data_IF_702144727158
#
_entry.id   IF_702144727158
#
_cell.length_a   1.000
_cell.length_b   1.000
_cell.length_c   1.000
_cell.angle_alpha   90.00
_cell.angle_beta   90.00
_cell.angle_gamma   90.00
#
_symmetry.space_group_name_H-M   'P 1'
#
loop_
_entity.id
_entity.type
_entity.pdbx_description
1 polymer ?
#
# COMPACT_ATOMS: atom_id res chain seq x y z
N UNK A 1 8.83 -16.50 -9.89
CA UNK A 1 8.93 -14.87 -9.65
C UNK A 1 7.54 -14.32 -10.08
N UNK A 2 7.16 -14.08 -11.65
CA UNK A 2 5.98 -13.62 -12.33
C UNK A 2 4.90 -14.33 -11.72
N UNK A 3 4.42 -15.36 -11.36
CA UNK A 3 3.65 -16.17 -10.97
C UNK A 3 3.39 -15.60 -9.64
N UNK A 4 4.39 -15.37 -8.30
CA UNK A 4 4.95 -15.22 -7.59
C UNK A 4 3.90 -13.26 -7.17
N UNK A 5 4.24 -12.64 -8.60
CA UNK A 5 3.91 -11.51 -7.98
C UNK A 5 2.56 -11.32 -8.59
N UNK A 6 1.71 -12.13 -9.58
CA UNK A 6 0.71 -12.04 -10.03
C UNK A 6 -0.18 -12.27 -8.43
N UNK A 7 0.09 -13.16 -8.06
CA UNK A 7 -0.21 -13.84 -6.78
C UNK A 7 -0.45 -12.65 -5.64
N UNK A 8 0.25 -11.91 -5.70
CA UNK A 8 0.19 -10.92 -4.70
C UNK A 8 -1.07 -9.91 -5.10
N UNK A 9 -1.04 -9.30 -6.75
CA UNK A 9 -1.95 -8.90 -7.62
C UNK A 9 -3.08 -8.74 -7.46
N UNK A 10 -3.53 -10.16 -7.34
CA UNK A 10 -4.51 -10.76 -7.10
C UNK A 10 -5.15 -10.62 -5.83
N UNK A 11 -4.68 -10.73 -4.65
CA UNK A 11 -4.47 -10.71 -3.39
C UNK A 11 -4.87 -9.16 -3.26
N UNK A 12 -4.42 -8.25 -3.55
CA UNK A 12 -4.28 -6.34 -3.56
C UNK A 12 -6.12 -6.03 -3.80
N UNK A 13 -6.33 -6.61 -5.16
CA UNK A 13 -7.49 -6.24 -5.39
C UNK A 13 -8.82 -6.99 -4.58
N UNK A 14 -8.57 -8.51 -3.81
CA UNK A 14 -9.50 -8.95 -2.71
C UNK A 14 -9.13 -7.95 -1.43
N UNK A 15 -8.58 -7.55 -1.07
CA UNK A 15 -8.27 -7.17 -0.22
C UNK A 15 -8.90 -5.47 0.16
N UNK A 16 -8.84 -4.75 -1.11
CA UNK A 16 -9.64 -3.58 -1.56
C UNK A 16 -10.86 -3.73 -1.29
N UNK A 17 -11.58 -5.05 -1.98
CA UNK A 17 -12.82 -5.07 -1.93
C UNK A 17 -13.76 -5.56 -0.51
N UNK A 18 -12.70 -6.45 0.07
CA UNK A 18 -13.16 -6.71 1.76
C UNK A 18 -13.46 -5.86 2.28
N UNK A 19 -12.34 -4.23 2.30
CA UNK A 19 -11.80 -2.89 2.98
C UNK A 19 -13.59 -2.15 2.65
N UNK A 20 -13.46 -1.35 3.53
CA UNK A 20 -14.70 -0.52 4.01
C UNK A 20 -14.07 0.79 2.80
N UNK A 21 -14.72 1.04 1.41
CA UNK A 21 -14.14 2.07 0.66
C UNK A 21 -15.36 3.05 1.06
N UNK A 22 -16.22 3.36 1.61
CA UNK A 22 -17.41 4.26 1.72
C UNK A 22 -16.25 5.46 2.85
N UNK A 23 -15.15 5.22 2.82
CA UNK A 23 -14.26 6.00 3.50
C UNK A 23 -12.59 6.57 2.32
N UNK A 24 -12.12 7.78 3.05
CA UNK A 24 -10.78 7.23 2.55
C UNK A 24 -9.86 6.00 3.12
N UNK A 25 -10.02 5.26 2.11
CA UNK A 25 -8.24 4.17 2.47
C UNK A 25 -7.26 4.16 1.62
N UNK A 26 -6.34 3.69 2.40
CA UNK A 26 -4.96 3.61 1.92
C UNK A 26 -3.89 2.81 2.37
N UNK A 27 -3.61 1.88 1.47
CA UNK A 27 -3.29 0.39 2.01
C UNK A 27 -1.80 -0.01 1.03
N UNK A 28 -1.00 -0.67 1.44
CA UNK A 28 -0.18 -1.29 0.97
C UNK A 28 -0.23 -2.35 0.79
N UNK A 29 -1.07 -3.52 0.03
CA UNK A 29 -1.45 -4.53 -0.57
C UNK A 29 -0.55 -5.43 -0.23
N UNK A 30 0.35 -4.95 -0.99
CA UNK A 30 2.32 -5.68 -0.96
C UNK A 30 2.71 -5.99 0.16
N UNK A 31 2.38 -5.11 0.63
CA UNK A 31 3.51 -5.25 2.35
C UNK A 31 2.67 -5.99 3.05
N UNK A 32 1.19 -6.08 3.05
CA UNK A 32 -0.06 -7.08 3.82
C UNK A 32 0.92 -8.61 3.43
N UNK A 33 0.45 -8.92 1.95
CA UNK A 33 0.26 -10.14 1.69
C UNK A 33 1.86 -10.46 1.62
N UNK A 34 3.13 -9.70 1.53
CA UNK A 34 4.26 -10.47 1.77
C UNK A 34 4.60 -10.76 3.15
N UNK A 35 3.84 -9.72 4.46
CA UNK A 35 3.79 -10.19 5.86
C UNK A 35 3.30 -11.46 6.16
N UNK A 36 1.90 -11.83 5.30
CA UNK A 36 1.21 -13.26 5.30
C UNK A 36 2.09 -14.45 5.21
N UNK A 37 2.66 -14.28 3.77
CA UNK A 37 3.97 -15.04 3.07
C UNK A 37 4.90 -15.56 4.58
N UNK A 38 5.58 -14.91 4.98
CA UNK A 38 6.11 -15.25 6.17
C UNK A 38 5.47 -16.09 7.19
N UNK A 39 4.20 -15.87 7.36
CA UNK A 39 3.44 -16.44 8.42
C UNK A 39 3.08 -17.95 7.60
N UNK A 40 2.87 -18.18 6.57
CA UNK A 40 2.59 -19.08 5.40
C UNK A 40 3.87 -19.75 5.20
N UNK A 41 4.83 -19.56 5.48
CA UNK A 41 6.20 -20.33 5.81
C UNK A 41 5.97 -21.43 7.47
N UNK A 42 5.95 -20.73 8.12
CA UNK A 42 5.61 -22.08 9.65
C UNK A 42 4.35 -22.19 9.84
N UNK A 43 3.40 -21.74 9.19
CA UNK A 43 1.99 -22.21 8.98
C UNK A 43 1.94 -23.78 8.78
N UNK A 44 1.09 -25.24 9.23
CA UNK A 44 0.61 -25.94 9.02
C UNK A 44 -0.91 -26.74 9.32
N UNK A 45 -1.23 -27.22 8.38
CA UNK A 45 -2.63 -28.12 9.03
C UNK A 45 -4.07 -27.21 8.03
N UNK A 46 -4.90 -26.91 8.53
CA UNK A 46 -6.15 -26.16 7.93
C UNK A 46 -5.59 -24.42 7.83
N UNK A 47 -4.80 -23.64 8.90
CA UNK A 47 -4.53 -22.55 8.82
C UNK A 47 -3.42 -22.68 7.45
N UNK A 48 -2.42 -23.51 6.81
CA UNK A 48 -1.61 -23.40 5.74
C UNK A 48 -2.48 -23.68 4.44
N UNK A 49 -3.52 -24.17 4.44
CA UNK A 49 -4.57 -24.22 3.27
C UNK A 49 -4.75 -23.05 2.92
N UNK A 50 -5.86 -22.18 4.35
CA UNK A 50 -6.24 -20.88 4.03
C UNK A 50 -5.34 -19.97 3.41
N UNK A 51 -4.40 -19.83 4.14
CA UNK A 51 -2.50 -19.26 3.71
C UNK A 51 -2.45 -19.42 2.20
N UNK A 52 -2.19 -20.70 1.86
CA UNK A 52 -2.01 -21.10 0.65
C UNK A 52 -2.97 -20.61 -0.78
N UNK A 53 -3.97 -20.75 -0.28
CA UNK A 53 -5.19 -20.64 -1.02
C UNK A 53 -5.79 -18.90 -0.85
N UNK A 54 -5.72 -18.39 -0.07
CA UNK A 54 -5.96 -16.82 -0.07
C UNK A 54 -4.94 -15.98 -0.45
N UNK A 55 -3.68 -16.53 -0.07
CA UNK A 55 -2.74 -15.88 -0.99
C UNK A 55 -2.39 -16.25 -2.61
N UNK A 56 -2.77 -17.51 -2.90
CA UNK A 56 -2.74 -17.42 -4.58
C UNK A 56 -1.80 -18.45 -4.67
N UNK A 57 -1.12 -18.61 -3.60
CA UNK A 57 0.05 -19.91 -3.44
C UNK A 57 -0.10 -21.15 -3.72
N UNK A 58 -1.38 -21.35 -4.72
CA UNK A 58 -1.67 -23.05 -4.69
C UNK A 58 -0.40 -23.90 -5.70
N UNK A 59 -0.38 -25.02 -4.95
CA UNK A 59 0.91 -26.15 -5.65
C UNK A 59 1.76 -25.45 -5.92
N UNK A 60 2.84 -24.24 -5.05
CA UNK A 60 3.87 -24.46 -5.05
C UNK A 60 4.61 -24.98 -3.85
N UNK A 61 5.86 -25.34 -3.88
CA UNK A 61 6.14 -25.72 -2.93
C UNK A 61 6.96 -24.78 -1.89
N UNK A 62 6.82 -25.15 -0.66
CA UNK A 62 7.01 -24.27 0.52
C UNK A 62 8.83 -22.85 0.52
N UNK A 63 9.84 -24.11 -0.28
CA UNK A 63 10.88 -23.77 -0.34
C UNK A 63 11.35 -23.05 -2.25
N UNK A 64 10.22 -23.17 -2.20
CA UNK A 64 10.29 -22.30 -3.43
C UNK A 64 9.20 -20.73 -3.40
N UNK A 65 8.49 -21.27 -2.49
CA UNK A 65 7.39 -19.41 -1.97
C UNK A 65 8.97 -18.72 -1.24
N UNK A 66 9.99 -19.61 -0.18
CA UNK A 66 10.70 -19.16 0.96
C UNK A 66 11.68 -17.98 0.30
N UNK A 67 12.27 -18.91 -1.14
CA UNK A 67 13.61 -18.79 -2.03
C UNK A 67 12.93 -17.04 -3.08
N UNK A 68 11.46 -17.42 -3.29
CA UNK A 68 10.88 -16.26 -4.35
C UNK A 68 10.39 -15.09 -3.26
N UNK A 69 10.07 -15.28 -1.97
CA UNK A 69 10.42 -14.26 -1.06
C UNK A 69 11.53 -13.41 -0.64
N UNK A 70 12.85 -14.44 -0.56
CA UNK A 70 13.89 -13.74 -0.38
C UNK A 70 14.41 -12.91 -1.96
N UNK A 71 14.22 -13.81 -3.24
CA UNK A 71 14.47 -12.89 -4.22
C UNK A 71 13.91 -11.83 -4.51
N UNK A 72 12.53 -11.49 -4.04
CA UNK A 72 11.47 -10.49 -3.72
C UNK A 72 12.08 -9.28 -3.61
N UNK A 73 12.91 -9.33 -2.43
CA UNK A 73 13.72 -8.44 -1.36
C UNK A 73 14.99 -8.04 -2.17
N UNK A 74 15.49 -8.08 -2.63
CA UNK A 74 16.29 -7.92 -3.76
C UNK A 74 15.93 -7.56 -5.09
N UNK A 75 15.24 -7.81 -5.61
CA UNK A 75 14.49 -7.16 -6.69
C UNK A 75 13.88 -6.13 -6.85
N UNK A 76 13.42 -5.54 -5.52
CA UNK A 76 12.84 -4.24 -5.30
C UNK A 76 14.44 -3.15 -5.11
N UNK A 77 14.61 -3.83 -3.99
CA UNK A 77 16.45 -2.96 -4.26
C UNK A 77 16.97 -2.79 -4.82
N UNK A 78 17.07 -3.32 -5.47
CA UNK A 78 17.52 -3.66 -7.05
C UNK A 78 17.37 -2.65 -8.07
N UNK A 79 16.24 -2.42 -8.29
CA UNK A 79 14.95 -1.61 -9.14
C UNK A 79 14.82 -0.36 -8.74
N UNK A 80 14.34 -0.39 -7.36
CA UNK A 80 14.06 0.98 -7.20
C UNK A 80 14.94 1.83 -6.53
N UNK A 81 15.70 2.79 -7.40
CA UNK A 81 16.89 3.60 -6.77
C UNK A 81 16.71 4.69 -6.52
N UNK A 82 15.88 5.18 -7.42
CA UNK A 82 15.41 6.76 -7.45
C UNK A 82 14.24 7.08 -6.45
N UNK A 83 13.81 6.49 -5.63
CA UNK A 83 12.82 6.57 -5.09
C UNK A 83 13.48 5.93 -3.70
N UNK A 84 12.64 6.80 -2.66
CA UNK A 84 12.84 6.16 -1.17
C UNK A 84 11.92 5.71 -0.49
N UNK A 85 12.02 4.11 -1.26
CA UNK A 85 10.68 2.83 -0.78
C UNK A 85 11.72 1.89 0.01
N UNK A 86 10.45 1.65 1.28
CA UNK A 86 11.47 0.71 2.14
C UNK A 86 9.76 0.13 2.59
N UNK A 87 10.11 -1.33 2.20
CA UNK A 87 9.43 -2.45 2.86
C UNK A 87 10.06 -3.20 3.96
N UNK A 88 9.08 -3.67 4.81
CA UNK A 88 9.42 -4.02 6.55
C UNK A 88 8.26 -4.83 6.86
N UNK A 89 8.87 -6.40 6.70
CA UNK A 89 8.15 -7.20 7.38
C UNK A 89 8.60 -7.58 8.89
N UNK A 90 7.87 -7.44 10.16
CA UNK A 90 8.70 -7.91 11.11
C UNK A 90 8.04 -9.22 12.08
N UNK A 91 8.69 -9.68 12.37
CA UNK A 91 8.14 -11.48 13.46
C UNK A 91 8.90 -11.01 14.23
N UNK A 92 8.28 -10.74 15.61
CA UNK A 92 8.20 -10.59 16.78
C UNK A 92 7.83 -11.54 17.76
N UNK A 93 9.04 -12.34 18.27
CA UNK A 93 8.38 -13.59 19.00
C UNK A 93 9.10 -13.74 20.56
N UNK A 94 8.50 -14.18 21.55
CA UNK A 94 8.72 -14.21 22.96
C UNK A 94 10.51 -14.95 22.97
N UNK A 95 11.39 -14.74 23.79
CA UNK A 95 12.67 -14.40 24.20
C UNK A 95 12.90 -15.76 24.11
N UNK A 96 12.02 -16.84 24.65
CA UNK A 96 12.23 -17.95 25.58
C UNK A 96 11.67 -19.28 24.12
N UNK A 97 11.08 -19.07 22.98
CA UNK A 97 11.01 -19.45 22.46
C UNK A 97 11.63 -20.10 21.38
N UNK A 98 12.06 -20.94 20.83
CA UNK A 98 13.13 -21.87 19.62
C UNK A 98 12.35 -21.61 18.55
N UNK A 99 12.41 -21.47 17.18
CA UNK A 99 12.30 -22.11 16.08
C UNK A 99 13.49 -22.98 15.46
N UNK A 100 12.57 -23.44 14.35
CA UNK A 100 13.54 -24.19 14.09
C UNK A 100 14.27 -23.79 12.87
N UNK A 101 15.25 -24.66 13.18
CA UNK A 101 16.71 -23.90 12.38
C UNK A 101 16.95 -23.77 11.04
N UNK A 102 15.99 -24.59 9.84
CA UNK A 102 15.68 -24.71 8.27
C UNK A 102 15.01 -23.50 8.10
N UNK A 103 13.83 -23.04 9.14
CA UNK A 103 13.46 -21.77 8.60
C UNK A 103 14.13 -20.57 8.56
N UNK A 104 15.41 -20.38 9.56
CA UNK A 104 15.98 -19.05 10.33
C UNK A 104 17.09 -18.82 9.00
N UNK A 105 17.15 -19.52 8.09
CA UNK A 105 17.67 -18.49 6.55
C UNK A 105 17.40 -17.85 5.80
N UNK A 106 15.63 -18.21 6.05
CA UNK A 106 14.64 -17.65 5.35
C UNK A 106 13.81 -16.46 6.05
N UNK A 107 13.93 -16.48 7.39
CA UNK A 107 13.00 -15.65 8.25
C UNK A 107 14.29 -14.39 9.04
N UNK A 108 15.45 -14.78 9.04
CA UNK A 108 16.00 -14.15 9.80
C UNK A 108 16.40 -13.12 10.03
N UNK A 109 16.30 -12.29 8.57
CA UNK A 109 16.09 -10.58 8.92
C UNK A 109 15.05 -10.11 9.26
N UNK A 110 13.68 -11.12 9.65
CA UNK A 110 12.54 -10.26 9.79
C UNK A 110 12.39 -10.65 11.31
N UNK A 111 12.86 -11.63 11.81
CA UNK A 111 12.74 -12.34 13.09
C UNK A 111 13.25 -11.18 14.37
N UNK A 112 12.55 -10.83 14.98
CA UNK A 112 13.51 -10.11 16.48
C UNK A 112 13.14 -10.92 17.58
N UNK A 113 13.36 -11.39 18.38
CA UNK A 113 13.23 -11.50 20.18
C UNK A 113 12.68 -10.38 20.77
N UNK A 114 12.16 -10.85 21.55
CA UNK A 114 11.17 -9.42 22.67
C UNK A 114 10.62 -9.96 23.83
N UNK A 115 10.81 -9.43 24.70
CA UNK A 115 10.05 -9.51 25.91
C UNK A 115 8.70 -9.50 26.31
N UNK A 116 7.47 -9.92 26.17
CA UNK A 116 6.09 -9.72 25.96
C UNK A 116 5.74 -10.06 27.42
N UNK A 117 6.02 -11.07 28.02
CA UNK A 117 5.71 -11.33 29.49
C UNK A 117 5.84 -10.59 30.81
N UNK A 118 7.56 -10.14 31.18
CA UNK A 118 8.14 -9.48 32.06
C UNK A 118 7.35 -8.30 31.44
N UNK A 119 7.84 -7.31 30.77
CA UNK A 119 7.58 -6.22 30.33
C UNK A 119 6.54 -5.98 28.82
N UNK A 120 5.27 -6.17 28.78
CA UNK A 120 4.68 -5.58 27.52
C UNK A 120 4.52 -4.63 26.95
N UNK A 121 4.28 -3.06 27.97
CA UNK A 121 4.84 -1.80 27.59
C UNK A 121 6.07 -1.60 27.25
N UNK A 122 7.18 -2.29 27.16
CA UNK A 122 8.48 -1.88 26.67
C UNK A 122 8.75 -2.62 25.61
N UNK A 123 8.13 -3.90 25.30
CA UNK A 123 8.15 -4.40 24.21
C UNK A 123 7.34 -3.86 23.22
N UNK A 124 5.92 -2.95 23.97
CA UNK A 124 5.42 -2.10 22.82
C UNK A 124 6.55 -0.89 21.95
N UNK A 125 7.50 -0.31 23.08
CA UNK A 125 7.68 0.94 22.97
C UNK A 125 9.22 0.56 21.79
N UNK A 126 9.70 -0.14 22.14
CA UNK A 126 10.95 -1.17 21.31
C UNK A 126 10.17 -1.18 19.95
N UNK A 127 8.72 -2.24 20.16
CA UNK A 127 8.77 -2.02 18.68
C UNK A 127 8.18 -1.03 17.93
N UNK A 128 7.84 -0.16 18.46
CA UNK A 128 7.02 1.00 18.24
C UNK A 128 8.74 1.92 17.53
N UNK A 129 10.12 1.70 18.77
CA UNK A 129 10.84 2.54 17.96
C UNK A 129 11.39 2.03 16.94
N UNK A 130 11.48 0.65 16.76
CA UNK A 130 12.31 0.19 15.57
C UNK A 130 11.79 0.26 14.35
N UNK A 131 9.86 0.65 14.37
CA UNK A 131 9.59 0.61 13.21
C UNK A 131 9.15 2.01 12.95
N UNK A 132 9.54 3.06 13.74
CA UNK A 132 9.75 4.26 13.66
C UNK A 132 11.36 4.30 12.54
N UNK A 133 12.35 4.05 13.08
CA UNK A 133 13.12 3.58 12.78
C UNK A 133 13.28 3.64 11.21
N UNK A 134 12.77 2.33 11.28
CA UNK A 134 12.74 1.83 9.33
C UNK A 134 11.95 2.32 8.51
N UNK A 135 10.62 3.18 9.24
CA UNK A 135 10.56 4.14 8.26
C UNK A 135 10.72 5.40 8.36
N UNK A 136 11.92 5.90 8.83
CA UNK A 136 12.27 7.32 8.91
C UNK A 136 12.03 8.33 9.52
N UNK A 137 11.12 7.70 10.51
CA UNK A 137 9.94 8.46 11.11
C UNK A 137 8.70 8.94 10.93
N UNK A 138 8.86 8.22 9.46
CA UNK A 138 7.32 8.52 9.01
C UNK A 138 6.27 7.74 9.71
N UNK A 139 6.29 6.74 10.68
CA UNK A 139 5.53 5.69 11.09
C UNK A 139 6.05 5.46 12.21
N UNK A 140 5.59 6.94 13.10
CA UNK A 140 5.80 6.49 14.50
C UNK A 140 5.77 5.48 15.75
N UNK A 141 3.89 5.20 15.25
CA UNK A 141 3.28 4.21 16.20
C UNK A 141 2.55 3.43 15.22
N UNK A 142 2.68 1.90 14.93
CA UNK A 142 2.19 0.83 14.88
C UNK A 142 1.01 0.40 15.67
N UNK A 143 2.02 -0.21 17.09
CA UNK A 143 0.82 -0.89 18.12
C UNK A 143 0.14 0.30 19.10
N UNK A 144 -0.72 0.71 19.01
CA UNK A 144 -1.68 1.09 19.96
C UNK A 144 -1.42 0.93 21.45
N UNK A 145 -1.67 2.03 22.35
CA UNK A 145 -1.28 1.79 23.94
C UNK A 145 -2.49 0.43 24.34
N UNK A 146 -1.80 -0.95 24.98
CA UNK A 146 -2.63 -1.46 25.76
C UNK A 146 -3.45 -2.91 24.33
N UNK A 147 -2.38 -2.88 23.46
CA UNK A 147 -1.91 -4.05 22.25
C UNK A 147 -0.93 -5.34 22.39
N UNK A 148 -0.72 -4.94 23.34
CA UNK A 148 0.27 -6.19 23.50
C UNK A 148 0.06 -6.52 25.19
N UNK A 149 0.04 -7.89 25.02
CA UNK A 149 -0.15 -8.30 26.77
C UNK A 149 0.53 -9.11 27.41
N UNK A 150 0.92 -9.84 28.66
CA UNK A 150 1.68 -10.52 29.08
C UNK A 150 1.55 -12.19 28.57
N UNK A 151 0.87 -12.14 27.58
CA UNK A 151 0.25 -13.61 27.05
C UNK A 151 0.34 -13.42 25.42
N UNK A 152 1.14 -12.36 25.15
CA UNK A 152 1.62 -12.63 23.93
C UNK A 152 2.56 -12.87 23.61
N UNK A 153 2.51 -13.90 22.12
CA UNK A 153 3.64 -14.55 21.88
C UNK A 153 4.45 -14.31 20.86
N UNK A 154 3.21 -14.06 19.85
CA UNK A 154 3.50 -13.86 18.53
C UNK A 154 3.10 -12.58 17.80
N UNK A 155 3.75 -11.29 17.06
CA UNK A 155 3.33 -10.52 16.38
C UNK A 155 4.14 -10.61 15.08
N UNK A 156 2.86 -10.27 13.98
CA UNK A 156 3.85 -9.92 12.62
C UNK A 156 3.26 -8.32 12.35
N UNK A 157 4.39 -7.56 12.27
CA UNK A 157 4.16 -6.09 11.51
C UNK A 157 4.76 -5.92 9.92
N UNK A 158 3.89 -5.21 9.87
CA UNK A 158 4.28 -4.99 7.56
C UNK A 158 4.07 -3.48 7.28
N UNK A 159 5.41 -2.72 7.62
CA UNK A 159 5.49 -1.24 7.40
C UNK A 159 6.32 -1.33 5.84
N UNK A 160 5.29 -0.01 4.95
CA UNK A 160 5.81 0.19 3.74
C UNK A 160 5.57 1.38 3.83
N UNK A 161 7.26 2.32 3.34
CA UNK A 161 7.36 3.87 2.78
C UNK A 161 7.36 3.94 1.43
N UNK A 162 6.84 4.69 0.85
CA UNK A 162 7.34 5.12 -0.04
C UNK A 162 6.93 6.83 -0.09
N UNK A 163 8.35 7.35 -0.82
CA UNK A 163 8.57 8.43 -1.78
C UNK A 163 8.97 8.69 -2.92
N UNK A 164 8.31 9.32 -3.71
CA UNK A 164 8.66 8.99 -5.31
C UNK A 164 8.50 10.76 -5.98
N UNK A 165 9.70 11.10 -6.37
CA UNK A 165 9.15 12.60 -7.46
C UNK A 165 8.27 12.19 -8.82
N UNK A 166 7.70 13.07 -9.25
CA UNK A 166 7.10 12.95 -10.45
C UNK A 166 7.93 13.11 -11.58
N UNK A 167 8.24 11.97 -12.59
CA UNK A 167 9.33 11.96 -13.55
C UNK A 167 8.94 13.68 -14.04
N UNK A 168 7.53 14.43 -14.32
CA UNK A 168 7.41 15.49 -14.71
C UNK A 168 6.42 16.41 -13.44
N UNK A 169 7.21 17.11 -12.51
CA UNK A 169 6.36 17.41 -11.62
C UNK A 169 5.82 18.79 -12.18
N UNK A 170 4.10 18.78 -11.20
CA UNK A 170 3.75 20.01 -11.05
C UNK A 170 4.28 21.78 -11.22
N UNK A 171 3.77 22.78 -11.80
CA UNK A 171 4.01 23.86 -11.44
C UNK A 171 3.74 24.31 -10.41
N UNK A 172 4.20 24.56 -8.49
CA UNK A 172 3.24 25.64 -7.96
C UNK A 172 2.14 26.34 -8.38
N UNK A 173 2.91 27.49 -9.29
CA UNK A 173 2.38 28.53 -9.56
C UNK A 173 0.84 27.41 -10.52
N UNK A 174 0.69 26.83 -10.52
CA UNK A 174 -0.20 26.06 -11.60
C UNK A 174 -1.70 25.72 -10.89
N UNK A 175 -0.97 25.32 -9.67
CA UNK A 175 -1.76 25.22 -8.47
C UNK A 175 -3.16 26.23 -8.21
N UNK A 176 -4.40 25.66 -8.30
CA UNK A 176 -5.63 26.70 -8.48
C UNK A 176 -6.45 25.94 -7.59
N UNK A 177 -7.51 26.86 -6.60
CA UNK A 177 -8.53 26.34 -5.86
C UNK A 177 -9.42 25.64 -6.93
N UNK A 178 -10.08 24.43 -6.57
CA UNK A 178 -10.90 23.68 -7.55
C UNK A 178 -11.89 23.05 -6.86
N UNK A 179 -13.26 23.10 -7.21
CA UNK A 179 -13.93 22.13 -7.03
C UNK A 179 -14.09 20.01 -6.75
N UNK A 180 -14.00 20.21 -5.47
CA UNK A 180 -13.93 18.24 -5.67
C UNK A 180 -15.77 18.17 -5.32
N UNK A 181 -16.21 17.10 -5.85
CA UNK A 181 -17.56 16.71 -5.48
C UNK A 181 -17.51 15.48 -5.04
N UNK A 182 -17.52 15.62 -3.76
CA UNK A 182 -17.68 14.06 -2.82
C UNK A 182 -18.94 13.34 -3.15
N UNK A 183 -20.11 14.05 -3.09
CA UNK A 183 -21.18 13.24 -3.91
C UNK A 183 -22.07 14.60 -4.59
N UNK A 184 -23.11 13.77 -4.48
CA UNK A 184 -24.11 14.64 -5.83
C UNK A 184 -24.47 15.76 -4.99
N UNK A 185 -24.57 16.18 -3.82
CA UNK A 185 -24.97 17.13 -3.45
C UNK A 185 -23.68 18.07 -2.43
N UNK A 186 -22.74 17.28 -2.41
CA UNK A 186 -21.68 18.06 -1.56
C UNK A 186 -20.47 18.08 -2.45
N UNK A 187 -20.05 19.38 -2.01
CA UNK A 187 -18.51 19.83 -2.48
C UNK A 187 -17.48 20.19 -1.59
N UNK A 188 -16.36 20.40 -1.96
CA UNK A 188 -14.98 21.29 -1.09
C UNK A 188 -14.16 21.43 -1.81
N UNK A 189 -13.82 22.61 -1.58
CA UNK A 189 -12.86 23.49 -2.24
C UNK A 189 -11.33 22.88 -2.20
N UNK A 190 -10.61 22.72 -3.02
CA UNK A 190 -9.26 21.72 -3.04
C UNK A 190 -8.35 22.30 -3.88
N UNK A 191 -7.00 22.65 -3.31
CA UNK A 191 -5.77 22.46 -3.73
C UNK A 191 -5.52 21.55 -5.42
N UNK A 192 -6.35 22.10 -6.62
CA UNK A 192 -5.99 21.78 -7.56
C UNK A 192 -4.44 21.40 -8.48
N UNK A 193 -4.11 20.93 -8.42
CA UNK A 193 -2.41 20.57 -9.37
C UNK A 193 -2.72 20.62 -11.03
N UNK A 194 -2.49 22.10 -11.54
CA UNK A 194 -2.48 21.78 -13.14
C UNK A 194 -1.19 21.51 -13.92
N UNK A 195 -1.37 19.96 -14.84
CA UNK A 195 -0.01 20.51 -15.78
C UNK A 195 -0.68 20.17 -17.21
N UNK A 196 0.01 20.18 -18.24
CA UNK A 196 -0.24 19.95 -19.79
C UNK A 196 0.46 19.12 -20.18
N UNK A 197 0.82 17.87 -20.35
CA UNK A 197 1.84 17.15 -20.57
C UNK A 197 1.24 15.89 -21.41
N UNK A 198 2.19 15.00 -21.77
CA UNK A 198 1.53 14.12 -22.67
C UNK A 198 1.81 12.29 -21.50
N UNK A 199 0.27 12.01 -21.30
CA UNK A 199 0.26 10.77 -20.29
C UNK A 199 -0.44 9.46 -21.27
N UNK A 200 0.71 8.53 -20.69
CA UNK A 200 -0.78 6.55 -21.27
C UNK A 200 -2.12 7.35 -20.18
N UNK A 201 -2.86 7.25 -21.28
CA UNK A 201 -4.16 7.28 -20.71
C UNK A 201 -4.95 5.96 -21.39
N UNK A 202 -6.08 5.17 -20.81
CA UNK A 202 -7.04 4.90 -21.34
C UNK A 202 -8.66 5.00 -20.83
N UNK A 203 -9.20 4.41 -21.61
CA UNK A 203 -10.48 4.76 -21.31
C UNK A 203 -11.39 2.55 -21.07
N UNK A 204 -11.84 2.63 -19.93
CA UNK A 204 -12.47 1.22 -19.69
C UNK A 204 -13.79 1.12 -19.58
N UNK A 205 -14.84 0.67 -20.77
CA UNK A 205 -15.72 0.42 -20.15
C UNK A 205 -16.49 -1.04 -19.37
N UNK A 206 -15.49 -1.90 -19.14
CA UNK A 206 -15.64 -2.59 -18.27
C UNK A 206 -15.37 -2.45 -16.88
N UNK A 207 -14.26 -1.69 -15.96
CA UNK A 207 -14.50 -1.23 -15.29
C UNK A 207 -15.14 0.55 -14.81
N UNK A 208 -16.07 0.94 -15.98
CA UNK A 208 -16.23 1.94 -15.90
C UNK A 208 -16.04 3.12 -15.79
N UNK A 209 -14.62 3.45 -16.03
CA UNK A 209 -13.42 5.01 -15.78
C UNK A 209 -12.61 5.31 -16.71
N UNK A 210 -11.95 6.11 -16.57
CA UNK A 210 -11.07 6.68 -17.38
C UNK A 210 -9.51 6.54 -16.33
N UNK A 211 -8.87 6.22 -17.13
CA UNK A 211 -7.06 6.37 -16.21
C UNK A 211 -6.15 6.47 -17.08
N UNK A 212 -5.37 7.37 -16.50
CA UNK A 212 -4.02 8.02 -16.53
C UNK A 212 -2.74 7.74 -15.48
N UNK A 213 -1.47 7.01 -16.23
CA UNK A 213 -0.53 6.48 -15.60
C UNK A 213 0.48 7.84 -15.57
N UNK A 214 0.77 8.05 -14.37
CA UNK A 214 1.96 9.22 -13.78
C UNK A 214 3.35 8.46 -13.44
N UNK A 215 4.18 8.46 -14.70
CA UNK A 215 5.46 7.98 -13.99
C UNK A 215 6.24 8.94 -12.93
N UNK A 216 6.98 7.92 -12.11
CA UNK A 216 8.09 8.43 -10.76
C UNK A 216 9.81 8.51 -11.87
N UNK A 217 10.26 9.51 -11.17
CA UNK A 217 11.57 9.11 -11.82
C UNK A 217 12.64 8.08 -11.60
N UNK A 218 12.99 7.76 -12.71
CA UNK A 218 13.94 6.63 -12.54
C UNK A 218 12.75 5.46 -13.43
N UNK A 219 11.38 5.92 -13.85
CA UNK A 219 10.51 5.09 -14.76
C UNK A 219 10.09 3.74 -13.94
N UNK A 220 10.77 3.27 -12.90
CA UNK A 220 10.15 1.94 -12.14
C UNK A 220 9.20 2.02 -11.51
N UNK A 221 8.31 3.16 -11.09
CA UNK A 221 7.56 3.23 -10.47
C UNK A 221 6.37 3.98 -11.12
N UNK A 222 4.69 3.65 -11.48
CA UNK A 222 4.23 4.40 -11.85
C UNK A 222 2.96 4.65 -10.89
N UNK A 223 2.18 5.93 -10.85
CA UNK A 223 1.07 6.01 -10.15
C UNK A 223 -0.21 5.67 -11.23
N UNK A 224 -1.18 5.08 -11.31
CA UNK A 224 -2.38 4.93 -12.47
C UNK A 224 -3.68 5.42 -11.18
N UNK A 225 -4.18 6.87 -11.59
CA UNK A 225 -5.11 6.87 -11.16
C UNK A 225 -6.11 6.69 -12.02
N UNK A 226 -7.24 6.17 -11.58
CA UNK A 226 -8.80 5.76 -12.35
C UNK A 226 -9.82 6.43 -11.60
N UNK A 227 -10.11 7.20 -12.42
CA UNK A 227 -11.37 8.06 -12.31
C UNK A 227 -12.64 7.73 -13.05
N UNK A 228 -13.83 7.36 -12.11
CA UNK A 228 -14.86 6.41 -12.80
C UNK A 228 -15.75 7.34 -12.92
N UNK A 229 -16.52 7.19 -14.56
CA UNK A 229 -17.36 7.80 -15.27
C UNK A 229 -18.63 7.85 -14.74
N UNK A 230 -19.36 7.08 -13.77
CA UNK A 230 -20.57 7.46 -12.71
C UNK A 230 -20.01 8.17 -11.63
N UNK A 231 -20.69 9.57 -11.15
CA UNK A 231 -20.32 10.83 -10.51
C UNK A 231 -20.78 10.24 -9.23
N UNK A 232 -21.51 9.42 -8.92
CA UNK A 232 -22.56 9.42 -7.59
C UNK A 232 -22.33 7.76 -7.13
N UNK A 233 -22.22 6.43 -7.43
CA UNK A 233 -21.60 5.63 -6.98
C UNK A 233 -20.22 4.77 -7.50
N UNK A 234 -19.73 5.70 -8.79
CA UNK A 234 -18.34 5.56 -9.72
C UNK A 234 -17.12 4.03 -8.77
N UNK A 235 -16.76 4.88 -7.91
CA UNK A 235 -16.06 4.13 -7.12
C UNK A 235 -16.51 2.84 -6.26
N UNK A 236 -18.06 2.66 -5.76
CA UNK A 236 -18.27 0.96 -5.25
C UNK A 236 -18.37 0.38 -6.68
N UNK A 237 -18.90 0.93 -7.99
CA UNK A 237 -19.09 0.20 -8.92
C UNK A 237 -17.46 -0.11 -9.72
N UNK A 238 -16.90 0.60 -9.80
CA UNK A 238 -15.24 0.33 -10.42
C UNK A 238 -14.64 -1.00 -9.39
N UNK A 239 -14.89 -0.57 -8.20
CA UNK A 239 -14.38 -1.50 -6.74
C UNK A 239 -14.75 -3.14 -7.22
N UNK A 240 -16.24 -2.66 -7.54
CA UNK A 240 -16.93 -4.34 -7.46
C UNK A 240 -16.42 -5.08 -8.75
N UNK A 241 -16.29 -4.13 -9.69
CA UNK A 241 -16.18 -4.79 -10.84
C UNK A 241 -14.68 -5.08 -11.30
N UNK A 242 -13.54 -4.56 -10.45
CA UNK A 242 -12.05 -4.75 -10.59
C UNK A 242 -11.05 -5.94 -10.54
N UNK A 243 -11.05 -6.72 -11.29
CA UNK A 243 -10.44 -8.03 -11.76
C UNK A 243 -9.01 -7.81 -11.66
N UNK A 244 -8.35 -8.92 -11.87
CA UNK A 244 -6.82 -8.86 -12.49
C UNK A 244 -7.16 -8.61 -13.80
N UNK A 245 -7.76 -9.85 -14.41
CA UNK A 245 -8.00 -9.30 -16.05
C UNK A 245 -8.24 -8.04 -16.41
N UNK A 246 -9.53 -7.75 -15.83
CA UNK A 246 -9.72 -6.33 -16.44
C UNK A 246 -8.96 -4.91 -16.14
N UNK A 247 -7.78 -5.02 -15.12
CA UNK A 247 -6.91 -3.99 -14.72
C UNK A 247 -5.53 -4.15 -15.56
N UNK A 248 -5.41 -5.63 -15.93
CA UNK A 248 -4.21 -5.51 -17.53
C UNK A 248 -4.97 -5.25 -18.94
N UNK A 249 -6.19 -5.56 -19.09
CA UNK A 249 -6.79 -5.28 -20.05
C UNK A 249 -6.61 -3.47 -20.08
N UNK A 250 -7.03 -3.11 -19.31
CA UNK A 250 -6.84 -1.35 -18.86
C UNK A 250 -5.57 -1.14 -19.48
N UNK A 251 -4.88 -1.74 -18.90
CA UNK A 251 -3.48 -1.27 -18.64
C UNK A 251 -2.72 -1.84 -19.93
N UNK A 252 -3.01 -2.68 -20.70
CA UNK A 252 -2.88 -2.82 -22.20
C UNK A 252 -3.06 -2.16 -23.09
N UNK A 253 -4.07 -1.34 -23.23
CA UNK A 253 -5.02 -0.37 -23.79
C UNK A 253 -4.73 1.27 -23.87
N UNK A 254 -3.33 0.61 -22.62
CA UNK A 254 -3.13 2.33 -22.65
C UNK A 254 -2.19 2.84 -23.66
N UNK A 255 -2.39 4.01 -24.11
CA UNK A 255 -1.39 4.82 -24.50
C UNK A 255 -1.08 6.09 -24.57
N UNK A 256 0.12 7.20 -25.44
CA UNK A 256 0.15 8.29 -25.32
C UNK A 256 -1.06 9.20 -25.61
N UNK A 257 -1.00 10.04 -24.56
CA UNK A 257 -2.70 11.17 -25.25
C UNK A 257 -1.70 12.43 -24.43
N UNK A 258 -1.94 13.97 -25.62
CA UNK A 258 -1.84 15.11 -24.62
C UNK A 258 -2.88 15.46 -23.71
N UNK A 259 -2.82 15.88 -22.59
CA UNK A 259 -3.42 15.98 -21.54
C UNK A 259 -3.39 17.30 -20.43
N UNK A 260 -4.44 17.76 -20.50
CA UNK A 260 -4.37 18.93 -19.58
C UNK A 260 -4.97 18.26 -18.00
N UNK A 261 -3.99 17.78 -17.37
CA UNK A 261 -4.29 16.99 -16.26
C UNK A 261 -4.68 17.91 -14.80
N UNK A 262 -5.77 17.91 -13.83
CA UNK A 262 -6.23 18.63 -12.86
C UNK A 262 -6.61 17.39 -11.87
N UNK A 263 -5.01 17.35 -10.82
CA UNK A 263 -5.30 16.33 -10.02
C UNK A 263 -5.30 17.00 -8.46
N UNK A 264 -6.09 16.45 -7.50
CA UNK A 264 -6.27 17.43 -5.95
C UNK A 264 -4.65 17.12 -5.32
N UNK A 265 -4.60 17.73 -4.62
CA UNK A 265 -3.52 17.82 -3.33
C UNK A 265 -4.12 16.75 -2.38
N UNK A 266 -3.56 16.00 -1.91
CA UNK A 266 -4.16 15.25 -0.86
C UNK A 266 -2.89 14.51 0.13
N UNK A 267 -3.71 14.20 1.32
CA UNK A 267 -2.48 13.65 2.34
C UNK A 267 -3.55 12.60 2.58
N UNK A 268 -3.10 10.91 2.88
CA UNK A 268 -4.01 9.74 3.73
C UNK A 268 -3.10 9.01 4.16
N UNK A 269 -3.41 9.05 5.34
CA UNK A 269 -2.63 7.61 6.31
C UNK A 269 -3.88 7.03 7.55
N UNK A 270 -3.61 5.93 6.52
CA UNK A 270 -4.44 4.80 7.92
C UNK A 270 -3.85 3.68 8.28
N UNK A 271 -4.68 2.98 9.51
CA UNK A 271 -3.61 2.16 10.04
C UNK A 271 -4.90 1.26 10.35
N UNK A 272 -4.24 0.18 9.65
CA UNK A 272 -5.44 -1.56 9.62
C UNK A 272 -5.40 -2.58 10.81
N UNK A 273 -6.44 -2.38 11.98
CA UNK A 273 -6.38 -3.52 12.46
C UNK A 273 -6.84 -4.91 11.16
N UNK A 274 -6.29 -5.73 10.67
CA UNK A 274 -6.34 -5.87 9.44
C UNK A 274 -7.46 -7.33 9.99
N UNK A 275 -7.73 -7.61 10.65
CA UNK A 275 -8.77 -8.92 11.40
C UNK A 275 -10.53 -9.14 10.92
N UNK A 276 -10.84 -8.16 10.64
CA UNK A 276 -11.95 -8.06 9.89
C UNK A 276 -12.22 -8.08 8.84
N UNK A 277 -11.06 -7.47 7.51
CA UNK A 277 -11.18 -7.63 6.36
C UNK A 277 -10.84 -8.81 5.87
N UNK A 278 -9.30 -9.32 7.14
CA UNK A 278 -8.81 -11.24 6.75
C UNK A 278 -9.64 -12.29 6.63
N UNK A 279 -10.82 -11.52 7.63
CA UNK A 279 -12.04 -13.03 7.93
C UNK A 279 -12.77 -13.07 7.17
N UNK A 280 -13.12 -11.89 6.42
CA UNK A 280 -14.17 -11.54 4.92
C UNK A 280 -12.89 -12.81 3.61
N UNK A 281 -11.95 -12.66 3.59
CA UNK A 281 -11.11 -12.84 2.91
C UNK A 281 -11.26 -14.36 3.11
N UNK A 282 -11.27 -15.04 3.90
CA UNK A 282 -11.52 -16.26 4.29
C UNK A 282 -10.45 -16.91 5.23
N UNK A 283 -9.62 -15.71 6.01
CA UNK A 283 -8.38 -16.16 7.09
C UNK A 283 -8.95 -16.17 8.15
N UNK A 284 -9.89 -17.63 8.92
CA UNK A 284 -10.78 -18.23 9.86
C UNK A 284 -9.39 -17.95 10.89
N UNK A 285 -8.59 -19.18 10.74
CA UNK A 285 -7.85 -19.68 11.92
C UNK A 285 -6.91 -18.27 12.32
N UNK A 286 -6.20 -17.68 11.38
CA UNK A 286 -5.63 -16.16 11.92
C UNK A 286 -6.21 -15.28 12.46
N UNK A 287 -7.71 -15.28 12.84
CA UNK A 287 -8.80 -14.44 13.96
C UNK A 287 -9.32 -15.02 14.66
N UNK A 288 -9.58 -16.43 14.62
CA UNK A 288 -10.53 -16.99 15.57
C UNK A 288 -9.35 -17.51 16.54
N UNK A 289 -7.87 -17.43 16.17
CA UNK A 289 -7.00 -18.18 17.69
C UNK A 289 -6.73 -19.46 17.30
N UNK A 290 -7.15 -19.89 16.15
CA UNK A 290 -6.85 -21.58 16.16
C UNK A 290 -5.59 -21.71 14.96
N UNK A 291 -4.62 -20.79 15.10
CA UNK A 291 -3.72 -20.96 14.46
C UNK A 291 -2.78 -21.98 14.56
N UNK A 292 -2.84 -22.73 13.75
CA UNK A 292 -1.43 -24.07 13.50
C UNK A 292 -0.07 -23.03 13.43
N UNK A 293 0.79 -23.26 14.16
CA UNK A 293 1.95 -22.60 13.66
C UNK A 293 3.22 -23.34 14.02
N UNK A 294 2.99 -24.42 14.22
CA UNK A 294 4.09 -25.46 14.37
C UNK A 294 5.07 -25.79 13.41
N UNK A 295 5.08 -25.15 12.25
CA UNK A 295 5.63 -25.32 11.43
C UNK A 295 6.63 -24.04 11.69
N UNK A 296 6.88 -23.01 12.86
CA UNK A 296 7.79 -21.96 13.76
C UNK A 296 8.44 -23.16 14.76
N UNK A 297 7.67 -23.98 15.65
CA UNK A 297 8.16 -24.49 16.89
C UNK A 297 6.96 -25.64 16.84
N UNK A 298 7.43 -26.72 17.58
CA UNK A 298 6.56 -27.16 18.52
C UNK A 298 6.60 -27.37 20.25
N UNK A 299 7.26 -26.44 20.55
CA UNK A 299 7.78 -26.36 21.86
C UNK A 299 6.73 -25.22 22.78
N UNK A 300 6.01 -24.56 22.04
CA UNK A 300 4.93 -23.66 22.67
C UNK A 300 3.98 -23.44 21.31
N UNK A 301 2.47 -23.16 21.73
CA UNK A 301 1.73 -23.46 21.08
C UNK A 301 1.54 -21.80 20.59
N UNK A 302 1.70 -21.06 19.57
CA UNK A 302 1.49 -20.01 19.29
C UNK A 302 0.65 -19.06 18.86
N UNK A 303 -0.07 -18.31 19.38
CA UNK A 303 -1.39 -17.39 18.49
C UNK A 303 -0.89 -16.54 17.87
N UNK A 304 -1.36 -15.70 16.88
CA UNK A 304 -1.43 -14.53 16.26
C UNK A 304 -2.28 -13.48 17.07
N UNK A 305 -1.77 -12.47 17.82
CA UNK A 305 -1.94 -11.57 18.47
C UNK A 305 -2.68 -10.75 18.14
N UNK A 306 -2.34 -10.50 16.78
CA UNK A 306 -2.39 -8.79 15.80
C UNK A 306 -1.50 -9.00 14.81
N UNK A 307 -2.56 -8.50 13.10
CA UNK A 307 -1.24 -8.06 12.36
C UNK A 307 -1.71 -6.90 12.41
N UNK A 308 -0.93 -6.21 12.22
CA UNK A 308 -1.06 -4.47 11.96
C UNK A 308 -0.15 -4.38 10.78
N UNK A 309 -1.27 -3.05 10.21
CA UNK A 309 -0.75 -2.90 9.22
C UNK A 309 -0.77 -0.81 9.12
N UNK A 310 0.03 -0.29 8.83
CA UNK A 310 -0.06 1.22 8.62
C UNK A 310 0.47 1.65 7.22
N UNK A 311 -0.11 3.11 6.53
CA UNK A 311 0.32 3.45 5.41
C UNK A 311 -0.06 4.90 5.42
N UNK A 312 0.93 5.21 4.94
CA UNK A 312 0.83 7.10 4.62
C UNK A 312 1.27 7.16 3.28
N UNK A 313 0.80 8.32 2.50
CA UNK A 313 1.09 8.85 1.49
C UNK A 313 0.42 10.48 1.72
N UNK A 314 1.48 10.92 0.64
CA UNK A 314 1.09 12.66 0.66
C UNK A 314 1.47 12.83 -0.94
N UNK A 315 0.44 12.98 -1.60
CA UNK A 315 0.59 13.63 -2.53
C UNK A 315 0.69 15.51 -3.24
N UNK A 316 1.50 15.52 -3.78
CA UNK A 316 2.03 17.11 -4.26
C UNK A 316 2.33 17.23 -5.27
N UNK A 317 3.04 18.60 -5.89
CA UNK A 317 3.51 19.10 -7.24
C UNK A 317 4.74 18.61 -7.51
N UNK A 318 5.42 18.26 -6.43
CA UNK A 318 6.76 17.75 -7.01
C UNK A 318 6.90 16.17 -6.87
N UNK A 319 6.06 15.45 -5.80
CA UNK A 319 5.71 13.92 -6.24
C UNK A 319 4.75 12.97 -5.18
N UNK A 320 5.52 12.27 -4.62
CA UNK A 320 4.94 11.77 -3.22
C UNK A 320 5.83 11.83 -2.57
N UNK A 321 5.07 12.83 -1.56
CA UNK A 321 6.10 13.72 -0.46
C UNK A 321 7.82 14.22 -0.38
N UNK A 322 7.63 15.88 -0.55
CA UNK A 322 8.50 16.50 0.05
C UNK A 322 9.42 17.26 -1.22
N UNK A 323 9.09 19.01 -1.03
CA UNK A 323 9.86 19.83 -1.19
C UNK A 323 11.33 20.88 -2.15
N UNK A 324 10.50 21.72 -2.61
CA UNK A 324 11.67 22.77 -3.74
C UNK A 324 12.04 22.43 -4.60
N UNK A 325 11.49 23.09 -5.65
CA UNK A 325 11.69 23.99 -7.01
C UNK A 325 12.74 23.71 -7.75
N UNK A 326 12.82 23.71 -9.18
CA UNK A 326 13.28 24.56 -10.40
C UNK A 326 12.16 23.95 -11.35
N UNK A 327 12.22 25.86 -12.47
CA UNK A 327 11.17 25.71 -13.53
C UNK A 327 12.22 25.63 -14.00
N UNK A 328 11.23 24.24 -15.44
CA UNK A 328 12.03 24.68 -17.18
C UNK A 328 11.12 24.73 -18.04
N UNK A 329 11.11 25.14 -19.06
CA UNK A 329 9.95 25.42 -19.80
C UNK A 329 9.50 24.22 -20.86
N UNK A 330 8.59 23.69 -21.45
CA UNK A 330 8.67 23.08 -22.18
C UNK A 330 8.71 23.33 -23.63
N UNK A 331 9.53 22.67 -24.80
CA UNK A 331 8.66 22.85 -25.85
C UNK A 331 7.55 22.47 -26.51
N UNK A 332 7.02 23.17 -27.59
CA UNK A 332 5.89 22.55 -27.88
C UNK A 332 5.93 21.65 -28.91
N UNK A 333 5.77 20.07 -29.07
CA UNK A 333 6.00 19.08 -30.00
C UNK A 333 4.12 19.39 -30.99
N UNK A 334 4.18 20.04 -31.95
CA UNK A 334 2.71 20.07 -32.57
C UNK A 334 2.87 18.29 -33.22
N UNK A 335 1.64 17.31 -32.79
CA UNK A 335 0.76 16.90 -34.03
C UNK A 335 -0.25 17.09 -33.36
N UNK A 336 -1.67 16.62 -34.60
CA UNK A 336 -2.76 17.29 -34.35
C UNK A 336 -3.52 15.73 -33.22
N UNK A 337 -3.02 16.09 -32.45
CA UNK A 337 -4.19 15.00 -31.48
C UNK A 337 -5.47 16.04 -30.54
N UNK A 338 -6.12 15.92 -30.48
CA UNK A 338 -7.15 17.01 -29.66
C UNK A 338 -6.96 16.50 -28.41
N UNK A 339 -6.18 17.68 -27.81
CA UNK A 339 -5.86 18.02 -26.45
C UNK A 339 -7.18 17.48 -25.49
N UNK A 340 -7.16 16.37 -24.18
CA UNK A 340 -8.01 16.13 -23.37
C UNK A 340 -7.94 16.43 -21.97
N UNK A 341 -9.04 16.75 -21.84
CA UNK A 341 -9.13 17.62 -20.06
C UNK A 341 -9.50 16.40 -19.15
N UNK A 342 -8.28 15.78 -18.20
CA UNK A 342 -8.55 14.66 -17.10
C UNK A 342 -8.82 15.22 -15.93
N UNK A 343 -9.87 15.85 -15.55
CA UNK A 343 -10.35 16.33 -14.08
C UNK A 343 -10.20 15.35 -12.90
N UNK A 344 -9.96 15.38 -11.98
CA UNK A 344 -10.11 14.57 -10.82
C UNK A 344 -10.77 15.22 -9.97
N UNK A 345 -12.22 15.65 -10.06
CA UNK A 345 -13.18 16.37 -9.41
C UNK A 345 -13.74 15.36 -8.84
N UNK A 346 -13.52 14.40 -8.18
CA UNK A 346 -14.77 13.75 -7.76
C UNK A 346 -13.91 12.47 -7.64
N UNK A 347 -14.41 11.61 -6.45
CA UNK A 347 -13.93 10.30 -5.53
C UNK A 347 -13.69 9.25 -6.80
N UNK A 348 -11.97 9.02 -6.38
CA UNK A 348 -11.11 8.41 -7.48
C UNK A 348 -10.57 7.06 -6.60
N UNK A 349 -10.27 6.15 -7.66
CA UNK A 349 -9.05 5.10 -7.00
C UNK A 349 -7.71 5.59 -7.81
N UNK A 350 -7.08 5.04 -7.30
CA UNK A 350 -5.01 4.69 -7.00
C UNK A 350 -4.74 3.83 -7.09
N UNK A 351 -3.57 2.85 -7.63
CA UNK A 351 -2.41 2.46 -7.34
C UNK A 351 -0.92 2.73 -7.95
N UNK A 352 0.09 2.40 -6.97
CA UNK A 352 1.33 2.76 -7.23
C UNK A 352 1.78 1.18 -7.41
N UNK A 353 2.18 1.24 -8.94
CA UNK A 353 2.83 -0.27 -9.27
C UNK A 353 4.57 -0.30 -9.80
N UNK A 354 5.10 -1.55 -9.63
CA UNK A 354 5.90 -1.70 -10.11
C UNK A 354 6.33 -1.95 -11.46
N UNK A 355 7.04 -1.48 -12.29
CA UNK A 355 6.68 -1.51 -14.02
C UNK A 355 7.21 -2.69 -14.72
N UNK A 356 8.57 -2.87 -13.53
CA UNK A 356 8.84 -4.50 -14.43
C UNK A 356 8.09 -5.55 -14.28
N UNK A 357 7.77 -5.86 -12.61
CA UNK A 357 7.11 -6.84 -12.27
C UNK A 357 5.50 -6.58 -12.59
N UNK A 358 5.23 -5.67 -12.41
CA UNK A 358 3.28 -5.20 -12.42
C UNK A 358 3.01 -5.17 -11.26
N UNK A 359 4.21 -5.15 -10.12
CA UNK A 359 3.06 -5.74 -8.96
C UNK A 359 2.86 -4.26 -7.94
N UNK A 360 1.24 -4.82 -8.26
CA UNK A 360 0.74 -3.46 -7.32
C UNK A 360 1.27 -3.21 -5.52
N UNK A 361 1.58 -2.08 -5.60
CA UNK A 361 2.81 -1.56 -3.89
C UNK A 361 1.45 -1.00 -3.16
N UNK A 362 1.14 -0.25 -3.42
CA UNK A 362 0.24 0.71 -2.78
C UNK A 362 -1.29 0.69 -3.62
N UNK A 363 -2.56 0.70 -3.12
CA UNK A 363 -4.12 0.88 -3.48
C UNK A 363 -4.82 1.83 -2.87
N UNK A 364 -5.00 3.03 -3.26
CA UNK A 364 -5.84 3.69 -2.20
C UNK A 364 -6.96 4.40 -3.21
N UNK A 365 -8.46 4.32 -2.31
CA UNK A 365 -9.18 5.60 -2.43
C UNK A 365 -9.66 6.67 -1.48
N UNK A 366 -9.53 7.95 -2.46
CA UNK A 366 -9.66 8.96 -2.34
C UNK A 366 -11.51 9.39 -2.50
N UNK A 367 -12.14 10.11 -1.64
CA UNK A 367 -13.43 10.62 -1.18
C UNK A 367 -13.64 11.71 -1.22
N UNK A 368 -12.60 12.63 -0.15
CA UNK A 368 -12.29 13.52 0.40
C UNK A 368 -10.69 14.02 0.90
N UNK A 369 -10.43 14.49 -0.62
CA UNK A 369 -8.70 14.77 -0.72
C UNK A 369 -8.52 16.09 0.60
N UNK A 370 -7.76 15.80 1.40
CA UNK A 370 -7.38 16.81 2.72
C UNK A 370 -5.61 16.89 2.19
N UNK A 371 -5.18 18.26 2.31
CA UNK A 371 -4.06 17.91 2.23
C UNK A 371 -3.97 18.66 3.64
N UNK A 372 -3.28 18.31 4.86
CA UNK A 372 -2.87 19.09 6.01
C UNK A 372 -1.33 19.74 5.23
N UNK A 373 -1.18 21.06 5.01
CA UNK A 373 0.41 21.30 5.19
C UNK A 373 0.80 21.50 7.05
N UNK A 374 1.86 20.68 6.85
CA UNK A 374 2.94 20.46 8.32
C UNK A 374 3.08 21.93 8.46
N UNK A 375 1.59 22.53 9.10
CA UNK A 375 2.56 23.54 9.85
C UNK A 375 3.57 23.17 11.24
N UNK A 376 4.70 23.85 11.04
CA UNK A 376 4.95 23.13 12.09
C UNK A 376 4.47 23.00 13.50
N UNK A 377 5.21 21.69 13.96
CA UNK A 377 4.49 21.30 15.29
C UNK A 377 5.07 22.22 16.50
N UNK A 378 5.60 23.04 16.05
CA UNK A 378 6.12 23.72 17.05
C UNK A 378 5.05 25.15 18.10
N UNK A 379 4.09 24.95 17.73
CA UNK A 379 2.82 26.01 17.98
C UNK A 379 1.97 25.25 18.88
N UNK A 380 1.72 23.75 19.31
CA UNK A 380 0.65 23.72 19.96
C UNK A 380 1.05 22.65 21.21
N UNK A 381 2.34 23.69 21.93
CA UNK A 381 2.51 23.21 23.37
C UNK A 381 2.53 24.82 23.89
N UNK A 382 1.60 25.62 23.99
CA UNK A 382 1.84 26.83 24.58
C UNK A 382 0.39 26.95 25.55
N UNK A 383 -0.82 26.13 25.11
CA UNK A 383 -2.15 26.68 25.81
C UNK A 383 -2.58 25.11 26.12
N UNK A 384 -1.63 24.39 27.16
CA UNK A 384 -2.73 23.54 28.08
C UNK A 384 -1.33 23.69 29.26
#
# INVERSE_FOLDING_TARGET
>A
MEHFFAASNRFSIRLLQALNTTRDTFFSSFSVWSSLVLVYLGSKGTTEKELEGMLGLHGMDKNIVAHSYQSMKTWFSSRIKSSSFTLRNNIFLQNDIPIYTCLLPFIKSELAYTDFRENPELARLAINFLVQRQTKDKIKEILPPNSIHSFTDFIVTSTMYFKGLWLQPFLPQSTRSGLFFTSHFEYQLVDMMVTHDTFSYAVSDELQCTAIEMPYVGKSLTMVVMLPKNKAHGVQILVSSLTISRLNDMMEDMFPRDIVLALPKFQLEDSFQLSTALLKLGFRDLVTGNVNLTGFTQERLLDIDAVYHKARIAVDEQGTEASAATATAFPRHAHSTKILDFIVDRPFVFFIRENHSNSILFIGVVRHPKYLKSFDFQYFIEQF
#
